data_IF_971001487247
#
_entry.id   IF_971001487247
#
_cell.length_a   1.000
_cell.length_b   1.000
_cell.length_c   1.000
_cell.angle_alpha   90.00
_cell.angle_beta   90.00
_cell.angle_gamma   90.00
#
_symmetry.space_group_name_H-M   'P 1'
#
loop_
_entity.id
_entity.type
_entity.pdbx_description
1 polymer ?
#
# COMPACT_ATOMS: atom_id res chain seq x y z
N UNK A 1 -14.31 -14.31 0.68
CA UNK A 1 -14.03 -13.17 1.44
C UNK A 1 -15.08 -12.21 1.19
N UNK A 2 -15.76 -11.70 1.99
CA UNK A 2 -16.65 -10.62 1.76
C UNK A 2 -15.32 -9.40 1.70
N UNK A 3 -16.17 -8.79 0.99
CA UNK A 3 -15.78 -7.33 0.56
C UNK A 3 -15.77 -6.54 1.84
N UNK A 4 -14.59 -6.21 2.44
CA UNK A 4 -14.70 -5.54 3.50
C UNK A 4 -15.18 -3.92 2.99
N UNK A 5 -14.85 -3.16 1.53
CA UNK A 5 -15.13 -1.99 1.29
C UNK A 5 -16.71 -2.20 1.30
N UNK A 6 -17.14 -2.97 0.88
CA UNK A 6 -18.76 -3.20 0.30
C UNK A 6 -19.64 -3.04 1.96
N UNK A 7 -18.70 -4.02 2.80
CA UNK A 7 -19.45 -4.28 4.09
C UNK A 7 -19.31 -3.02 4.97
N UNK A 8 -18.20 -1.77 4.72
CA UNK A 8 -18.03 -1.06 5.23
C UNK A 8 -19.20 0.16 4.74
N UNK A 9 -19.56 0.43 3.88
CA UNK A 9 -20.23 0.93 2.89
C UNK A 9 -21.55 0.82 3.36
N UNK A 10 -21.93 -0.65 3.51
CA UNK A 10 -23.52 -0.36 3.57
C UNK A 10 -23.84 -0.41 5.19
N UNK A 11 -22.68 -0.63 6.23
CA UNK A 11 -23.05 -0.29 7.26
C UNK A 11 -22.54 1.34 7.80
N UNK A 12 -21.94 2.06 7.15
CA UNK A 12 -21.32 2.92 7.48
C UNK A 12 -22.40 4.50 6.57
N UNK A 13 -23.04 5.64 6.52
CA UNK A 13 -23.24 6.57 6.09
C UNK A 13 -22.24 7.90 6.01
N UNK A 14 -20.92 7.37 5.71
CA UNK A 14 -19.89 7.97 5.53
C UNK A 14 -18.93 8.10 4.56
N UNK A 15 -19.73 8.03 3.27
CA UNK A 15 -18.67 7.28 2.21
C UNK A 15 -17.82 8.45 0.94
N UNK A 16 -18.35 10.09 1.59
CA UNK A 16 -17.12 11.09 1.15
C UNK A 16 -16.05 11.06 2.06
N UNK A 17 -16.45 11.08 3.33
CA UNK A 17 -15.08 10.68 4.35
C UNK A 17 -14.38 9.30 4.01
N UNK A 18 -14.62 8.16 4.10
CA UNK A 18 -14.34 7.10 3.37
C UNK A 18 -13.35 7.44 2.37
N UNK A 19 -13.85 8.04 1.29
CA UNK A 19 -13.13 8.15 -0.25
C UNK A 19 -11.32 9.08 0.08
N UNK A 20 -12.22 10.02 1.04
CA UNK A 20 -11.10 11.27 1.36
C UNK A 20 -10.09 10.96 1.89
N UNK A 21 -10.26 9.93 3.28
CA UNK A 21 -9.07 8.75 3.30
C UNK A 21 -9.00 8.02 2.53
N UNK A 22 -9.15 7.20 1.65
CA UNK A 22 -8.46 6.18 1.01
C UNK A 22 -7.48 7.08 -0.01
N UNK A 23 -7.67 8.26 -0.70
CA UNK A 23 -7.30 8.99 -1.24
C UNK A 23 -5.83 9.82 -0.94
N UNK A 24 -5.93 9.98 0.68
CA UNK A 24 -4.37 10.41 1.44
C UNK A 24 -3.95 8.77 1.87
N UNK A 25 -4.47 7.83 1.43
CA UNK A 25 -3.73 6.74 1.97
C UNK A 25 -3.08 6.08 0.45
N UNK A 26 -4.05 6.50 -0.73
CA UNK A 26 -3.16 6.19 -1.82
C UNK A 26 -1.56 7.22 -2.22
N UNK A 27 -1.73 8.53 -1.38
CA UNK A 27 -0.67 9.13 -1.49
C UNK A 27 0.52 8.91 -0.70
N UNK A 28 0.03 8.38 0.66
CA UNK A 28 1.27 7.60 1.13
C UNK A 28 1.76 6.43 0.91
N UNK A 29 0.89 5.86 -0.15
CA UNK A 29 1.46 4.09 -0.70
C UNK A 29 2.45 4.23 -1.74
N UNK A 30 2.13 5.73 -2.80
CA UNK A 30 2.49 6.27 -4.02
C UNK A 30 3.92 6.71 -3.93
N UNK A 31 4.16 7.25 -2.52
CA UNK A 31 5.26 7.68 -2.26
C UNK A 31 5.88 6.86 -1.06
N UNK A 32 5.47 5.68 -1.12
CA UNK A 32 6.74 4.17 -0.81
C UNK A 32 7.58 4.25 -1.28
N UNK A 33 9.17 3.54 -1.01
CA UNK A 33 10.31 3.40 -2.18
C UNK A 33 9.53 2.16 -2.93
N UNK A 34 10.32 2.22 -4.09
CA UNK A 34 10.16 0.97 -4.94
C UNK A 34 9.90 -0.41 -4.70
N UNK A 35 11.14 -0.70 -3.91
CA UNK A 35 11.26 -1.63 -3.23
C UNK A 35 9.97 -2.11 -2.67
N UNK A 36 9.20 -1.63 -2.01
CA UNK A 36 8.15 -1.93 -0.76
C UNK A 36 7.01 -2.18 -2.02
N UNK A 37 7.08 -1.17 -3.00
CA UNK A 37 5.72 -0.93 -3.89
C UNK A 37 5.44 -2.01 -5.30
N UNK A 38 6.93 -2.54 -5.35
CA UNK A 38 6.95 -4.08 -6.13
C UNK A 38 6.08 -4.97 -5.41
N UNK A 39 6.44 -5.22 -4.17
CA UNK A 39 6.10 -6.33 -3.54
C UNK A 39 4.66 -6.14 -3.47
N UNK A 40 3.86 -5.36 -3.89
CA UNK A 40 2.17 -5.25 -4.06
C UNK A 40 1.84 -6.34 -5.04
N UNK A 41 0.56 -7.01 -4.53
CA UNK A 41 0.03 -8.10 -5.23
C UNK A 41 -1.13 -6.96 -6.23
N UNK A 42 -1.93 -5.90 -5.82
CA UNK A 42 -2.72 -5.38 -5.97
C UNK A 42 -2.36 -3.89 -6.61
N UNK A 43 -3.23 -3.16 -7.12
CA UNK A 43 -3.50 -2.17 -7.59
C UNK A 43 -3.56 -0.93 -6.19
N UNK A 44 -2.81 0.39 -6.18
CA UNK A 44 -2.81 0.64 -4.85
C UNK A 44 -4.29 1.23 -4.37
N UNK A 45 -4.76 1.82 -5.45
CA UNK A 45 -6.29 2.36 -5.02
C UNK A 45 -7.28 0.87 -4.29
N UNK A 46 -6.75 -0.30 -4.56
CA UNK A 46 -7.44 -1.20 -3.87
C UNK A 46 -7.36 -1.53 -2.46
N UNK A 47 -5.71 -1.69 -2.43
CA UNK A 47 -5.15 -1.82 -1.13
C UNK A 47 -5.30 -0.84 0.02
N UNK A 48 -5.33 0.62 -0.93
CA UNK A 48 -5.79 1.92 0.01
C UNK A 48 -6.95 1.86 0.57
N UNK A 49 -8.44 0.90 0.01
CA UNK A 49 -9.58 1.00 0.23
C UNK A 49 -9.83 0.03 1.44
N UNK A 50 -8.64 -0.94 1.02
CA UNK A 50 -8.96 -2.09 1.84
C UNK A 50 -8.42 -1.66 3.13
N UNK A 51 -7.48 -1.03 3.84
CA UNK A 51 -6.47 -0.02 4.44
C UNK A 51 -7.93 0.34 5.23
N UNK A 52 -8.90 1.55 4.70
CA UNK A 52 -8.89 2.34 5.10
C UNK A 52 -10.67 1.66 5.45
N UNK A 53 -11.03 0.58 5.32
CA UNK A 53 -12.14 -0.10 5.03
C UNK A 53 -12.07 -1.09 6.62
N UNK A 54 -10.85 -1.97 6.69
CA UNK A 54 -10.54 -2.58 8.14
C UNK A 54 -10.48 -1.69 9.14
N UNK A 55 -10.06 -0.06 8.75
CA UNK A 55 -9.40 0.91 9.68
C UNK A 55 -7.69 0.19 10.26
N UNK A 56 -7.39 -0.42 9.46
CA UNK A 56 -6.13 -0.96 9.73
C UNK A 56 -4.88 -0.33 8.45
N UNK A 57 -4.01 0.67 9.17
CA UNK A 57 -3.00 0.98 8.50
C UNK A 57 -1.43 0.39 8.20
N UNK A 58 -1.58 0.01 7.79
CA UNK A 58 0.19 -1.04 7.95
C UNK A 58 1.34 0.09 7.93
N UNK A 59 2.29 -0.04 8.74
CA UNK A 59 3.76 0.30 8.68
C UNK A 59 4.52 -0.79 7.82
N UNK A 60 5.32 -0.30 6.92
CA UNK A 60 6.40 -0.78 6.13
C UNK A 60 7.89 -0.64 6.25
N UNK A 61 8.42 -1.28 6.51
CA UNK A 61 9.36 -1.27 7.04
C UNK A 61 10.58 -2.14 6.14
N UNK A 62 11.76 -1.23 5.65
CA UNK A 62 12.78 -1.66 4.53
C UNK A 62 13.78 -2.19 5.42
N UNK A 63 14.06 -3.26 5.55
CA UNK A 63 14.97 -3.82 6.14
C UNK A 63 15.56 -3.72 4.84
N UNK A 64 17.09 -2.57 4.98
CA UNK A 64 18.13 -2.23 4.02
C UNK A 64 19.33 -3.59 4.24
N UNK A 65 19.03 -4.34 3.31
CA UNK A 65 19.37 -5.48 2.69
C UNK A 65 20.43 -4.59 1.82
N UNK A 66 22.02 -4.35 1.84
CA UNK A 66 22.69 -3.84 1.82
C UNK A 66 22.80 -4.37 0.59
N UNK A 67 22.37 -3.92 -0.83
CA UNK A 67 22.46 -4.26 -2.23
C UNK A 67 23.57 -4.65 -2.14
N UNK A 68 24.15 -5.84 -2.62
CA UNK A 68 25.24 -6.74 -2.94
C UNK A 68 25.68 -5.57 -4.27
N UNK A 69 26.26 -4.63 -4.26
CA UNK A 69 26.67 -4.21 -5.78
C UNK A 69 28.20 -4.89 -5.70
N UNK A 70 27.75 -5.94 -6.08
CA UNK A 70 29.10 -6.58 -7.44
C UNK A 70 28.96 -5.49 -8.30
N UNK A 71 29.62 -4.87 -8.69
CA UNK A 71 29.92 -4.13 -9.74
C UNK A 71 30.86 -5.18 -10.05
N UNK A 72 30.35 -5.51 -11.60
CA UNK A 72 31.36 -5.89 -12.27
C UNK A 72 32.57 -5.68 -12.71
N UNK A 73 33.37 -5.69 -11.64
CA UNK A 73 34.81 -4.89 -12.09
C UNK A 73 35.57 -6.33 -12.43
N UNK A 74 35.97 -6.94 -13.22
CA UNK A 74 37.21 -7.77 -13.71
C UNK A 74 36.79 -8.93 -13.67
N UNK A 75 36.49 -9.49 -14.70
CA UNK A 75 37.63 -10.48 -15.60
C UNK A 75 37.53 -10.46 -16.80
N UNK A 76 38.87 -9.84 -16.93
CA UNK A 76 39.83 -10.44 -18.22
C UNK A 76 39.25 -10.58 -19.86
#
# INVERSE_FOLDING_TARGET
MENKVEEFLEKNNITYLFILLANLEVERLSNLPYTLKRSFNKKITEIALEHVAANEIPDYVVENQEENIFEKEDEQ
#
